data_IF_216623720428
#
_entry.id   IF_216623720428
#
_cell.length_a   1.000
_cell.length_b   1.000
_cell.length_c   1.000
_cell.angle_alpha   90.00
_cell.angle_beta   90.00
_cell.angle_gamma   90.00
#
_symmetry.space_group_name_H-M   'P 1'
#
loop_
_entity.id
_entity.type
_entity.pdbx_description
1 polymer ?
#
# COMPACT_ATOMS: atom_id res chain seq x y z
N UNK A 1 13.16 7.61 34.67
CA UNK A 1 13.62 7.12 33.71
C UNK A 1 13.52 8.00 32.41
N UNK A 2 14.22 8.14 32.10
CA UNK A 2 14.47 9.06 30.35
C UNK A 2 13.75 7.75 29.19
N UNK A 3 12.87 8.03 28.57
CA UNK A 3 12.86 7.23 27.02
C UNK A 3 12.95 8.09 26.15
N UNK A 4 14.04 7.61 25.29
CA UNK A 4 14.04 8.71 24.13
C UNK A 4 13.32 8.40 22.84
N UNK A 5 13.57 8.83 21.99
CA UNK A 5 12.66 9.16 20.96
C UNK A 5 11.98 7.72 19.93
N UNK A 6 10.67 7.72 20.59
CA UNK A 6 9.96 6.70 19.38
C UNK A 6 10.08 7.30 18.07
N UNK A 7 10.89 7.06 17.32
CA UNK A 7 10.50 7.36 15.88
C UNK A 7 9.05 7.20 15.34
N UNK A 8 7.93 8.28 15.75
CA UNK A 8 6.64 8.44 15.58
C UNK A 8 6.17 8.75 14.52
N UNK A 9 5.28 8.07 13.77
CA UNK A 9 4.87 8.18 12.58
C UNK A 9 3.62 9.16 12.90
N UNK A 10 3.08 9.33 14.00
CA UNK A 10 1.91 10.46 13.90
C UNK A 10 0.80 9.96 14.96
N UNK A 11 -0.67 10.51 15.17
CA UNK A 11 -1.03 10.10 16.30
C UNK A 11 -2.50 9.58 15.54
N UNK A 12 -2.08 9.19 14.27
CA UNK A 12 -3.27 8.57 13.32
C UNK A 12 -2.99 7.27 12.95
N UNK A 13 -3.53 6.02 12.80
CA UNK A 13 -3.34 4.77 12.06
C UNK A 13 -4.07 5.02 11.06
N UNK A 14 -3.38 5.27 9.72
CA UNK A 14 -3.77 5.53 8.32
C UNK A 14 -3.13 4.23 7.49
N UNK A 15 -3.56 3.23 7.79
CA UNK A 15 -3.41 1.55 7.26
C UNK A 15 -3.69 1.82 6.17
N UNK A 16 -3.06 1.60 5.01
CA UNK A 16 -3.06 1.70 3.29
C UNK A 16 -2.33 0.02 2.76
N UNK A 17 -2.66 -0.05 1.17
CA UNK A 17 -2.43 -0.96 0.51
C UNK A 17 -2.61 -0.23 -0.93
N UNK A 18 -1.14 -0.62 -1.67
CA UNK A 18 -1.49 -0.17 -3.00
C UNK A 18 -0.53 -1.61 -3.78
N UNK A 19 -1.20 -1.66 -4.85
CA UNK A 19 -0.55 -2.41 -6.32
C UNK A 19 0.02 -1.47 -7.32
N UNK A 20 1.54 -1.74 -7.56
CA UNK A 20 1.86 -0.89 -8.39
C UNK A 20 3.44 -1.21 -9.64
N UNK A 21 3.30 -0.34 -10.38
CA UNK A 21 4.54 -0.97 -11.70
C UNK A 21 5.45 0.25 -10.84
N UNK A 22 6.66 0.07 -11.13
CA UNK A 22 8.09 0.31 -11.17
C UNK A 22 9.16 -0.41 -12.16
N UNK A 23 9.76 0.87 -12.32
CA UNK A 23 11.08 0.85 -13.34
C UNK A 23 12.18 2.08 -13.17
N UNK A 24 12.86 1.97 -14.55
CA UNK A 24 13.54 2.95 -14.72
C UNK A 24 12.53 4.00 -15.29
N UNK A 25 12.73 4.56 -16.54
CA UNK A 25 12.09 5.88 -16.95
C UNK A 25 11.04 5.08 -18.32
N UNK A 26 9.82 4.94 -17.50
CA UNK A 26 8.59 5.12 -18.46
C UNK A 26 7.52 5.89 -18.74
N UNK A 27 6.59 5.93 -19.63
CA UNK A 27 5.49 6.88 -19.79
C UNK A 27 4.02 6.30 -18.82
N UNK A 28 4.40 6.44 -17.65
CA UNK A 28 2.77 6.20 -16.76
C UNK A 28 1.52 6.21 -17.55
N UNK A 29 0.99 6.81 -18.59
CA UNK A 29 -0.02 7.01 -19.40
C UNK A 29 -0.34 5.51 -20.23
N UNK A 30 1.20 4.92 -20.82
CA UNK A 30 0.74 3.80 -20.97
C UNK A 30 0.07 2.73 -20.08
N UNK A 31 0.45 2.22 -18.76
CA UNK A 31 -0.16 1.45 -17.96
C UNK A 31 -1.74 1.83 -17.60
N UNK A 32 -1.59 3.25 -17.41
CA UNK A 32 -3.34 4.04 -17.55
C UNK A 32 -4.30 3.33 -18.49
N UNK A 33 -3.77 3.43 -19.94
CA UNK A 33 -5.10 3.67 -20.79
C UNK A 33 -4.78 1.51 -21.44
N UNK A 34 -3.96 1.02 -21.19
CA UNK A 34 -3.32 -0.37 -20.97
C UNK A 34 -4.71 -0.87 -20.17
N UNK A 35 -4.45 -0.76 -19.20
CA UNK A 35 -5.40 -1.36 -18.10
C UNK A 35 -6.61 -0.51 -17.82
N UNK A 36 -7.28 0.69 -18.17
CA UNK A 36 -8.34 1.17 -17.84
C UNK A 36 -8.07 1.49 -17.04
N UNK A 37 -7.15 1.59 -15.77
CA UNK A 37 -7.30 1.87 -14.49
C UNK A 37 -6.74 3.68 -14.45
N UNK A 38 -7.43 4.29 -13.55
CA UNK A 38 -6.59 5.55 -13.06
C UNK A 38 -5.94 5.19 -11.67
N UNK A 39 -4.81 5.86 -11.93
CA UNK A 39 -3.65 5.17 -10.58
C UNK A 39 -3.75 6.23 -9.50
N UNK A 40 -3.81 6.09 -8.35
CA UNK A 40 -4.24 7.42 -7.45
C UNK A 40 -2.86 7.88 -7.41
N UNK A 41 -1.74 7.65 -7.75
CA UNK A 41 -0.64 8.46 -8.16
C UNK A 41 0.44 7.86 -8.49
N UNK A 42 1.54 8.92 -9.15
CA UNK A 42 2.61 7.99 -9.78
C UNK A 42 3.68 9.22 -9.69
N UNK A 43 5.15 8.38 -9.54
CA UNK A 43 6.33 9.39 -9.50
C UNK A 43 7.13 9.05 -10.51
N UNK A 44 7.77 10.16 -11.84
CA UNK A 44 8.61 9.79 -12.46
C UNK A 44 10.00 10.35 -11.38
N UNK A 45 11.15 8.94 -12.02
CA UNK A 45 12.52 9.39 -11.73
C UNK A 45 12.82 10.79 -12.01
N UNK A 46 13.69 11.15 -10.85
CA UNK A 46 14.60 12.28 -10.79
C UNK A 46 15.67 12.08 -9.70
N UNK A 47 16.74 13.08 -10.28
CA UNK A 47 18.12 12.92 -8.97
C UNK A 47 18.03 13.99 -8.52
N UNK A 48 18.09 13.71 -6.79
CA UNK A 48 18.44 12.60 -6.15
C UNK A 48 17.81 11.50 -6.37
N UNK A 49 16.03 12.00 -5.72
CA UNK A 49 14.85 11.24 -5.38
C UNK A 49 13.66 11.60 -6.65
N UNK A 50 12.75 10.89 -6.93
CA UNK A 50 12.76 9.44 -6.65
C UNK A 50 13.58 8.47 -7.87
N UNK A 51 14.72 7.35 -7.17
CA UNK A 51 15.01 6.49 -8.15
C UNK A 51 14.66 5.35 -8.87
N UNK A 52 13.28 5.82 -8.90
CA UNK A 52 12.60 4.85 -9.86
C UNK A 52 11.04 5.57 -10.22
N UNK A 53 10.57 5.12 -11.46
CA UNK A 53 9.26 5.93 -12.07
C UNK A 53 8.57 4.73 -11.68
N UNK A 54 7.40 5.46 -11.07
CA UNK A 54 6.37 4.38 -10.54
C UNK A 54 5.00 4.71 -10.72
N UNK A 55 3.68 4.00 -11.01
CA UNK A 55 2.45 4.05 -11.04
C UNK A 55 1.53 3.04 -10.19
N UNK A 56 0.42 3.84 -8.96
CA UNK A 56 0.37 3.36 -8.04
C UNK A 56 -1.04 3.38 -7.96
N UNK A 57 -2.14 2.48 -7.59
CA UNK A 57 -3.20 2.38 -6.97
C UNK A 57 -3.17 2.18 -5.60
N UNK A 58 -3.96 2.74 -4.87
CA UNK A 58 -4.09 2.24 -3.49
C UNK A 58 -5.11 2.94 -3.09
N UNK A 59 -5.37 1.41 -1.88
CA UNK A 59 -6.78 1.23 -1.60
C UNK A 59 -6.75 2.35 0.54
N UNK A 60 -7.17 2.90 0.35
CA UNK A 60 -7.11 3.58 2.26
C UNK A 60 -7.79 2.27 3.01
N UNK A 61 -7.60 2.30 3.78
CA UNK A 61 -7.93 1.25 5.14
C UNK A 61 -8.32 1.84 6.59
N UNK A 62 -7.86 2.77 6.54
CA UNK A 62 -7.81 3.67 7.42
C UNK A 62 -7.54 2.72 8.91
N UNK A 63 -8.26 3.11 10.00
CA UNK A 63 -8.51 2.29 11.61
C UNK A 63 -9.20 0.78 10.88
N UNK A 64 -9.16 0.44 10.43
CA UNK A 64 -9.86 -0.88 9.83
C UNK A 64 -8.92 -1.39 10.09
N UNK A 65 -8.75 -2.91 10.62
CA UNK A 65 -7.52 -3.69 10.58
C UNK A 65 -7.78 -4.79 9.99
N UNK A 66 -9.13 -5.05 9.12
CA UNK A 66 -8.81 -5.96 8.21
C UNK A 66 -8.50 -5.73 7.00
N UNK A 67 -7.20 -6.40 6.74
CA UNK A 67 -6.20 -6.02 5.50
C UNK A 67 -6.70 -7.33 4.54
N UNK A 68 -7.69 -8.17 5.01
CA UNK A 68 -8.03 -9.20 3.58
C UNK A 68 -9.04 -8.34 3.02
N UNK A 69 -10.52 -8.21 3.19
CA UNK A 69 -11.21 -7.61 2.34
C UNK A 69 -10.76 -6.34 1.70
N UNK A 70 -9.99 -5.34 1.67
CA UNK A 70 -9.41 -4.43 0.88
C UNK A 70 -8.45 -5.19 -0.12
N UNK A 71 -7.53 -6.24 0.48
CA UNK A 71 -7.07 -6.53 -0.81
C UNK A 71 -7.46 -7.60 -1.37
N UNK A 72 -8.71 -8.36 -0.99
CA UNK A 72 -9.73 -9.00 -2.07
C UNK A 72 -10.06 -7.97 -3.20
N UNK A 73 -10.83 -6.37 -3.12
CA UNK A 73 -11.11 -5.62 -3.93
C UNK A 73 -10.24 -5.11 -4.40
N UNK A 74 -8.91 -5.20 -4.23
CA UNK A 74 -7.69 -4.98 -4.92
C UNK A 74 -7.50 -5.62 -6.07
N UNK A 75 -8.04 -7.13 -6.03
CA UNK A 75 -7.65 -8.48 -6.65
C UNK A 75 -8.46 -8.54 -7.31
N UNK A 76 -9.87 -7.85 -7.21
CA UNK A 76 -11.35 -7.87 -8.38
C UNK A 76 -11.08 -6.97 -9.31
N UNK A 77 -10.29 -6.09 -9.16
CA UNK A 77 -9.92 -4.93 -10.08
C UNK A 77 -8.53 -5.04 -11.11
N UNK A 78 -7.44 -6.08 -10.32
CA UNK A 78 -6.59 -6.58 -11.39
C UNK A 78 -6.33 -7.97 -11.93
N UNK A 79 -6.76 -8.86 -11.35
CA UNK A 79 -7.19 -10.35 -11.98
C UNK A 79 -7.75 -10.15 -12.95
N UNK A 80 -9.06 -9.44 -13.65
CA UNK A 80 -9.09 -9.43 -14.78
C UNK A 80 -8.21 -8.90 -15.85
N UNK A 81 -7.52 -8.34 -15.76
CA UNK A 81 -6.24 -8.02 -16.44
C UNK A 81 -4.51 -8.25 -16.31
N UNK A 82 -4.90 -9.77 -15.43
CA UNK A 82 -3.15 -10.30 -15.12
C UNK A 82 -2.79 -10.67 -16.64
N UNK A 83 -3.13 -10.86 -18.07
CA UNK A 83 -2.14 -10.62 -19.25
C UNK A 83 -1.84 -9.34 -19.54
N UNK A 84 -2.59 -8.32 -19.29
CA UNK A 84 -1.67 -6.97 -19.66
C UNK A 84 -1.25 -6.60 -18.59
N UNK A 85 -1.23 -7.30 -17.40
CA UNK A 85 0.02 -6.40 -16.51
C UNK A 85 1.37 -7.59 -17.14
N UNK A 86 1.33 -8.67 -17.31
CA UNK A 86 2.46 -9.63 -17.75
C UNK A 86 3.30 -8.66 -19.04
N UNK A 87 2.47 -8.53 -20.12
CA UNK A 87 2.95 -7.94 -21.56
C UNK A 87 3.24 -6.59 -20.67
N UNK A 88 2.63 -5.60 -19.86
CA UNK A 88 3.28 -4.29 -19.80
C UNK A 88 5.03 -4.80 -19.31
N UNK A 89 4.71 -5.52 -18.33
CA UNK A 89 6.12 -5.57 -17.43
C UNK A 89 7.07 -6.15 -18.18
N UNK A 90 7.05 -6.71 -19.53
CA UNK A 90 7.74 -7.38 -20.34
C UNK A 90 7.83 -6.28 -21.58
N UNK A 91 6.94 -5.30 -22.16
CA UNK A 91 6.86 -4.45 -22.57
C UNK A 91 8.05 -3.40 -22.41
N UNK A 92 8.04 -3.06 -20.80
CA UNK A 92 8.42 -1.65 -20.29
C UNK A 92 9.88 -1.83 -19.46
N UNK A 93 9.87 -3.51 -19.25
CA UNK A 93 10.94 -4.06 -18.20
C UNK A 93 10.33 -3.56 -17.10
N UNK A 94 9.22 -3.29 -16.73
CA UNK A 94 8.72 -3.17 -15.29
C UNK A 94 8.61 -4.42 -14.57
N UNK A 95 9.08 -3.94 -12.82
CA UNK A 95 8.77 -4.77 -11.63
C UNK A 95 6.69 -4.46 -11.05
N UNK A 96 6.73 -5.36 -10.87
CA UNK A 96 5.31 -5.09 -9.57
C UNK A 96 5.39 -5.26 -8.16
N UNK A 97 4.78 -4.72 -7.35
CA UNK A 97 4.92 -4.79 -6.08
C UNK A 97 3.46 -4.77 -5.67
N UNK A 98 2.88 -5.32 -4.56
CA UNK A 98 1.74 -5.27 -3.73
C UNK A 98 2.27 -4.85 -2.15
N UNK A 99 2.11 -3.77 -1.91
CA UNK A 99 2.70 -2.91 -0.64
C UNK A 99 1.52 -3.14 0.38
N UNK A 100 1.60 -3.56 1.42
CA UNK A 100 1.22 -3.16 2.59
C UNK A 100 1.97 -1.85 3.73
N UNK A 101 1.07 -1.30 4.17
CA UNK A 101 1.78 -0.06 4.71
C UNK A 101 0.52 -0.15 6.01
N UNK A 102 1.24 -0.37 7.24
CA UNK A 102 0.30 -0.59 8.14
C UNK A 102 0.84 0.22 9.66
N UNK A 103 -0.06 0.72 10.09
CA UNK A 103 0.12 1.66 11.15
C UNK A 103 -0.18 0.47 12.69
N UNK A 104 0.69 0.25 13.41
CA UNK A 104 0.21 -0.50 14.36
C UNK A 104 0.54 0.15 15.67
N UNK A 105 -0.85 0.70 16.51
CA UNK A 105 -1.21 1.26 17.53
C UNK A 105 -0.24 0.35 19.01
N UNK A 106 0.07 1.39 19.76
CA UNK A 106 0.30 0.72 21.10
C UNK A 106 -0.25 0.65 22.24
N UNK A 107 -1.40 1.23 22.35
CA UNK A 107 -2.88 1.15 22.89
C UNK A 107 -2.67 0.11 23.20
N UNK A 108 -2.80 -1.01 24.50
CA UNK A 108 -3.23 -2.08 24.87
C UNK A 108 -4.32 -2.63 24.75
N UNK A 109 -5.41 -1.61 24.41
CA UNK A 109 -6.76 -1.92 24.17
C UNK A 109 -6.83 -1.71 22.51
N UNK A 110 -6.19 -0.97 21.41
CA UNK A 110 -6.08 -1.35 20.08
C UNK A 110 -6.18 -2.52 19.95
N UNK A 111 -6.98 -3.15 18.96
CA UNK A 111 -7.06 -4.81 18.11
C UNK A 111 -5.64 -4.96 17.15
N UNK A 112 -4.99 -5.74 16.86
CA UNK A 112 -3.95 -5.83 15.93
C UNK A 112 -4.20 -5.95 14.55
N UNK A 113 -3.84 -5.68 13.82
CA UNK A 113 -4.43 -6.22 12.38
C UNK A 113 -4.43 -7.78 12.14
N UNK A 114 -5.17 -7.94 11.09
CA UNK A 114 -5.77 -9.36 10.57
C UNK A 114 -4.92 -9.13 9.40
N UNK A 115 -3.91 -10.30 9.21
CA UNK A 115 -3.94 -9.89 7.40
C UNK A 115 -4.06 -11.34 6.94
N UNK A 116 -5.07 -11.51 5.79
CA UNK A 116 -5.31 -13.43 5.40
C UNK A 116 -4.65 -12.99 3.69
N UNK A 117 -3.71 -14.20 3.17
CA UNK A 117 -3.96 -14.20 2.01
C UNK A 117 -4.52 -15.26 1.87
N UNK A 118 -5.30 -14.85 0.40
CA UNK A 118 -6.66 -16.17 0.16
C UNK A 118 -5.99 -17.04 -0.70
N UNK A 119 -5.80 -17.84 -1.40
CA UNK A 119 -5.04 -18.73 -2.27
C UNK A 119 -5.45 -18.26 -3.75
N UNK A 120 -6.69 -17.62 -4.07
CA UNK A 120 -6.36 -16.75 -4.96
C UNK A 120 -5.57 -15.21 -5.07
N UNK A 121 -5.68 -14.89 -4.18
CA UNK A 121 -4.85 -13.64 -4.30
C UNK A 121 -3.14 -14.09 -4.16
N UNK A 122 -3.03 -15.34 -3.92
CA UNK A 122 -1.28 -16.14 -3.64
C UNK A 122 -1.26 -16.61 -5.50
N UNK A 123 -2.27 -16.66 -5.63
CA UNK A 123 -2.53 -17.60 -7.43
C UNK A 123 -2.13 -15.63 -8.62
N UNK A 124 -2.83 -14.92 -7.75
CA UNK A 124 -2.65 -13.50 -8.71
C UNK A 124 -1.56 -13.40 -8.78
N UNK A 125 -0.84 -13.24 -7.12
CA UNK A 125 0.58 -13.02 -7.58
C UNK A 125 1.75 -13.40 -7.76
N UNK A 126 1.22 -14.62 -7.77
CA UNK A 126 2.25 -15.81 -8.76
C UNK A 126 2.35 -15.72 -9.97
N UNK A 127 1.16 -15.63 -10.91
CA UNK A 127 0.89 -15.53 -12.05
C UNK A 127 1.31 -14.33 -12.69
N UNK A 128 1.49 -12.86 -12.00
CA UNK A 128 2.02 -11.77 -12.04
C UNK A 128 3.69 -11.68 -11.87
N UNK A 129 4.04 -12.47 -11.39
CA UNK A 129 5.38 -12.52 -10.71
C UNK A 129 5.53 -11.09 -9.97
N UNK A 130 3.86 -11.06 -9.00
CA UNK A 130 4.46 -9.46 -8.35
C UNK A 130 5.07 -9.81 -6.63
N UNK A 131 5.92 -9.00 -6.36
CA UNK A 131 7.18 -8.62 -5.13
C UNK A 131 5.59 -8.49 -4.24
N UNK A 132 5.53 -9.01 -2.35
CA UNK A 132 4.91 -8.78 -1.55
C UNK A 132 6.06 -7.93 -0.50
N UNK A 133 5.16 -6.48 -0.19
CA UNK A 133 6.11 -5.95 0.89
C UNK A 133 5.19 -5.12 2.22
N UNK A 134 6.18 -5.36 2.90
CA UNK A 134 5.53 -4.63 4.30
C UNK A 134 6.03 -3.21 4.88
N UNK A 135 5.51 -2.35 4.70
CA UNK A 135 5.86 -1.08 5.98
C UNK A 135 5.13 -1.38 7.21
N UNK A 136 5.84 -1.36 8.11
CA UNK A 136 5.33 -1.54 9.63
C UNK A 136 5.67 -0.08 10.36
N UNK A 137 4.60 0.95 10.86
CA UNK A 137 4.89 1.81 11.54
C UNK A 137 4.30 1.84 12.92
N UNK A 138 4.56 2.39 13.83
CA UNK A 138 4.30 2.34 15.40
C UNK A 138 3.37 3.86 15.65
N UNK A 139 2.21 3.65 15.44
CA UNK A 139 1.34 4.37 16.05
C UNK A 139 1.11 4.40 17.81
N UNK A 140 1.09 5.92 18.56
CA UNK A 140 0.85 5.93 19.37
C UNK A 140 -0.47 6.83 20.10
N UNK A 141 -1.50 6.48 20.01
CA UNK A 141 -3.15 7.09 20.26
C UNK A 141 -3.04 7.82 21.50
N UNK A 142 -2.21 6.89 22.72
CA UNK A 142 -2.25 6.84 23.82
C UNK A 142 -2.77 8.16 24.35
N UNK A 143 -4.16 8.39 25.14
CA UNK A 143 -4.04 10.10 25.83
C UNK A 143 -4.91 10.80 24.66
N UNK A 144 -4.97 10.43 23.02
CA UNK A 144 -5.56 11.67 22.42
C UNK A 144 -7.33 11.86 22.37
N UNK A 145 -8.08 10.53 22.63
CA UNK A 145 -9.59 10.55 22.97
C UNK A 145 -9.72 11.05 24.38
N UNK A 146 -8.93 11.09 25.47
CA UNK A 146 -9.10 12.08 26.57
C UNK A 146 -8.83 13.56 25.96
N UNK A 147 -8.55 14.22 24.81
CA UNK A 147 -8.42 15.44 24.70
C UNK A 147 -9.58 16.48 24.13
N UNK A 148 -10.45 15.64 23.57
CA UNK A 148 -11.67 16.14 23.44
C UNK A 148 -13.11 16.46 23.76
N UNK A 149 -12.37 16.63 25.50
CA UNK A 149 -13.43 16.82 26.61
C UNK A 149 -13.15 18.64 27.50
N UNK A 150 -12.30 18.93 26.61
CA UNK A 150 -12.10 20.35 27.52
C UNK A 150 -12.00 21.50 26.15
N UNK A 151 -13.42 22.10 26.16
CA UNK A 151 -13.55 23.15 25.19
C UNK A 151 -15.74 23.04 24.94
N UNK A 152 -16.29 24.05 25.95
CA UNK A 152 -17.51 24.48 25.52
C UNK A 152 -18.48 23.80 25.56
#
# INVERSE_FOLDING_TARGET
>A
MTFEELTYSGDVCNNYLYYTFYGDFFDTNIITNELGITPTSFHSKKDPVPKLTSWKYTIAIGDNLDLETPLERLIDIFEPKVTSNILLKDKLKLSTRLQFVIYIDIDPKASTPYFGLSNRTIHFLSKTDTHVDFDLFKADTIGLLDGHNLGA
#
